data_IF_086284259593
#
_entry.id   IF_086284259593
#
_cell.length_a   1.000
_cell.length_b   1.000
_cell.length_c   1.000
_cell.angle_alpha   90.00
_cell.angle_beta   90.00
_cell.angle_gamma   90.00
#
_symmetry.space_group_name_H-M   'P 1'
#
loop_
_entity.id
_entity.type
_entity.pdbx_description
1 polymer ?
#
# COMPACT_ATOMS: atom_id res chain seq x y z
N UNK A 1 -0.66 5.61 -20.48
CA UNK A 1 -1.30 4.19 -20.13
C UNK A 1 -1.52 4.66 -18.83
N UNK A 2 -3.27 4.05 -18.18
CA UNK A 2 -3.40 4.38 -16.80
C UNK A 2 -2.74 3.86 -15.78
N UNK A 3 -2.49 4.26 -14.73
CA UNK A 3 -2.14 3.72 -13.75
C UNK A 3 -2.97 2.02 -13.11
N UNK A 4 -2.78 1.46 -13.39
CA UNK A 4 -3.30 0.17 -12.78
C UNK A 4 -2.51 0.52 -11.38
N UNK A 5 -3.61 0.35 -10.59
CA UNK A 5 -3.51 -0.44 -8.98
C UNK A 5 -3.71 -2.08 -9.01
N UNK A 6 -2.31 -2.66 -8.29
CA UNK A 6 -2.21 -4.03 -8.12
C UNK A 6 -2.84 -4.09 -5.71
N UNK A 7 -3.09 -5.26 -6.24
CA UNK A 7 -3.62 -5.70 -4.99
C UNK A 7 -2.02 -6.80 -4.20
N UNK A 8 -1.91 -6.70 -2.77
CA UNK A 8 -0.73 -8.04 -2.26
C UNK A 8 -1.22 -8.83 -2.78
N UNK A 9 -2.05 -9.69 -2.84
CA UNK A 9 -2.53 -11.19 -3.40
C UNK A 9 -1.64 -11.56 -4.86
N UNK A 10 -2.20 -9.73 -5.34
CA UNK A 10 -1.59 -9.68 -7.12
C UNK A 10 -0.49 -10.39 -7.19
N UNK A 11 0.57 -9.77 -6.38
CA UNK A 11 2.13 -9.11 -6.73
C UNK A 11 2.47 -10.86 -6.10
N UNK A 12 1.65 -11.34 -4.97
CA UNK A 12 2.80 -12.49 -4.04
C UNK A 12 2.02 -13.49 -5.54
N UNK A 13 0.89 -13.59 -6.07
CA UNK A 13 0.82 -14.87 -7.22
C UNK A 13 2.05 -14.81 -8.34
N UNK A 14 2.44 -13.83 -8.77
CA UNK A 14 3.20 -13.09 -9.55
C UNK A 14 4.83 -13.25 -9.13
N UNK A 15 5.10 -13.84 -7.80
CA UNK A 15 6.33 -13.54 -6.98
C UNK A 15 6.36 -14.93 -6.75
N UNK A 16 5.57 -15.97 -6.66
CA UNK A 16 5.34 -17.47 -6.64
C UNK A 16 5.53 -18.23 -7.50
N UNK A 17 4.71 -17.72 -9.12
CA UNK A 17 4.75 -18.44 -10.30
C UNK A 17 6.29 -18.01 -10.49
N UNK A 18 7.34 -16.82 -10.22
CA UNK A 18 8.57 -16.68 -10.61
C UNK A 18 9.82 -17.67 -9.80
N UNK A 19 9.32 -17.87 -8.69
CA UNK A 19 9.30 -19.01 -7.58
C UNK A 19 9.44 -20.55 -8.26
N UNK A 20 8.54 -20.50 -8.67
CA UNK A 20 8.43 -21.60 -9.14
C UNK A 20 8.84 -22.02 -10.85
N UNK A 21 9.94 -21.11 -11.52
CA UNK A 21 10.41 -20.95 -12.45
C UNK A 21 10.04 -20.82 -13.64
N UNK A 22 8.45 -19.90 -13.16
CA UNK A 22 7.90 -19.10 -14.90
C UNK A 22 8.76 -18.02 -14.96
N UNK A 23 8.80 -17.43 -16.44
CA UNK A 23 9.81 -16.68 -16.45
C UNK A 23 8.76 -15.33 -16.93
N UNK A 24 9.74 -14.52 -16.59
CA UNK A 24 8.70 -12.92 -16.53
C UNK A 24 7.95 -12.99 -17.48
N UNK A 25 7.95 -13.16 -19.07
CA UNK A 25 7.10 -13.11 -20.11
C UNK A 25 5.87 -13.67 -19.61
N UNK A 26 6.05 -14.85 -19.57
CA UNK A 26 4.82 -16.48 -19.28
C UNK A 26 4.16 -15.80 -17.45
N UNK A 27 4.49 -14.99 -16.50
CA UNK A 27 3.63 -14.24 -15.49
C UNK A 27 3.25 -13.23 -15.87
N UNK A 28 3.61 -12.24 -16.80
CA UNK A 28 3.55 -11.26 -17.54
C UNK A 28 1.80 -11.34 -18.15
N UNK A 29 2.33 -12.01 -19.02
CA UNK A 29 0.94 -12.95 -19.93
C UNK A 29 -0.16 -13.10 -19.02
N UNK A 30 0.10 -14.12 -18.38
CA UNK A 30 -1.02 -14.75 -17.54
C UNK A 30 -1.61 -13.66 -16.50
N UNK A 31 -1.18 -12.68 -16.07
CA UNK A 31 -1.63 -11.65 -14.93
C UNK A 31 -1.79 -10.26 -15.97
N UNK A 32 -1.70 -10.47 -17.14
CA UNK A 32 -2.46 -9.12 -17.96
C UNK A 32 -1.87 -7.94 -17.62
N UNK A 33 -0.08 -8.08 -17.51
CA UNK A 33 0.57 -6.72 -16.82
C UNK A 33 1.87 -6.31 -17.54
N UNK A 34 2.43 -5.85 -17.64
CA UNK A 34 4.06 -5.04 -18.27
C UNK A 34 4.91 -5.59 -17.92
N UNK A 35 5.85 -6.67 -18.64
CA UNK A 35 7.17 -7.35 -18.03
C UNK A 35 7.95 -6.67 -16.97
N UNK A 36 8.02 -5.12 -17.36
CA UNK A 36 8.62 -4.49 -16.25
C UNK A 36 8.01 -4.21 -14.63
N UNK A 37 6.36 -4.33 -14.90
CA UNK A 37 6.34 -4.65 -13.41
C UNK A 37 6.54 -5.67 -12.82
N UNK A 38 6.90 -6.33 -13.51
CA UNK A 38 6.58 -8.37 -12.88
C UNK A 38 7.76 -8.45 -12.39
N UNK A 39 9.18 -7.65 -13.09
CA UNK A 39 10.70 -7.82 -13.11
C UNK A 39 11.07 -6.67 -11.91
N UNK A 40 10.04 -5.78 -11.63
CA UNK A 40 10.01 -4.74 -10.10
C UNK A 40 9.74 -5.40 -8.88
N UNK A 41 8.76 -6.55 -8.78
CA UNK A 41 8.48 -7.27 -8.15
C UNK A 41 9.40 -8.29 -7.70
N UNK A 42 10.05 -8.87 -8.57
CA UNK A 42 10.70 -10.25 -8.72
C UNK A 42 12.22 -9.91 -8.54
N UNK A 43 12.64 -8.26 -8.53
CA UNK A 43 13.78 -7.39 -8.18
C UNK A 43 13.40 -7.52 -6.76
N UNK A 44 12.75 -7.06 -6.23
CA UNK A 44 12.23 -7.01 -4.49
C UNK A 44 12.27 -8.38 -3.58
N UNK A 45 11.85 -9.23 -4.53
CA UNK A 45 12.40 -10.79 -3.71
C UNK A 45 13.52 -10.86 -3.52
N UNK A 46 14.41 -11.34 -4.98
CA UNK A 46 15.77 -11.25 -4.99
C UNK A 46 17.13 -10.11 -4.20
N UNK A 47 17.06 -9.06 -3.83
CA UNK A 47 17.09 -8.49 -3.02
C UNK A 47 16.78 -8.66 -1.79
N UNK A 48 15.71 -9.47 -1.32
CA UNK A 48 15.65 -9.63 0.14
C UNK A 48 16.08 -11.24 0.30
N UNK A 49 16.77 -11.27 -0.57
CA UNK A 49 17.87 -13.00 -1.01
C UNK A 49 16.74 -14.28 -1.49
N UNK A 50 15.82 -14.06 -1.53
CA UNK A 50 15.04 -14.99 -2.10
C UNK A 50 15.57 -15.72 -3.95
N UNK A 51 15.91 -17.05 -4.07
CA UNK A 51 15.99 -17.44 -5.42
C UNK A 51 15.26 -18.64 -6.01
N UNK A 52 14.69 -18.35 -6.76
CA UNK A 52 13.84 -19.66 -7.33
C UNK A 52 13.95 -21.09 -7.31
N UNK A 53 13.35 -21.77 -7.26
CA UNK A 53 13.76 -22.90 -6.69
C UNK A 53 14.07 -23.47 -5.75
N UNK A 54 14.44 -22.94 -5.11
CA UNK A 54 15.10 -22.80 -3.50
C UNK A 54 14.65 -22.70 -2.25
N UNK A 55 14.09 -23.33 -1.26
CA UNK A 55 13.68 -23.64 -0.30
C UNK A 55 12.00 -22.86 -0.40
N UNK A 56 10.85 -23.92 0.16
CA UNK A 56 10.09 -22.82 0.41
C UNK A 56 9.34 -21.99 1.17
N UNK A 57 8.88 -20.85 0.32
CA UNK A 57 7.97 -19.71 0.97
C UNK A 57 6.72 -19.35 0.73
N UNK A 58 6.03 -19.27 1.72
CA UNK A 58 4.81 -19.35 2.44
C UNK A 58 4.12 -18.16 1.91
N UNK A 59 2.46 -18.08 1.65
CA UNK A 59 1.89 -16.87 1.47
C UNK A 59 2.17 -15.63 1.89
N UNK A 60 2.49 -16.22 3.71
CA UNK A 60 2.62 -15.52 4.88
C UNK A 60 3.95 -14.40 4.53
N UNK A 61 4.97 -15.11 4.41
CA UNK A 61 6.06 -14.60 3.81
C UNK A 61 6.20 -13.55 2.58
N UNK A 62 5.81 -13.91 1.69
CA UNK A 62 5.50 -13.38 0.49
C UNK A 62 5.12 -12.25 1.32
N UNK A 63 3.94 -11.92 1.76
CA UNK A 63 2.39 -10.90 1.86
C UNK A 63 3.42 -9.98 3.19
N UNK A 64 4.26 -10.74 3.97
CA UNK A 64 5.11 -9.57 4.69
C UNK A 64 6.25 -8.68 3.94
N UNK A 65 6.67 -9.45 2.75
CA UNK A 65 8.00 -9.08 2.00
C UNK A 65 7.45 -8.02 1.60
N UNK A 66 6.04 -7.75 0.43
CA UNK A 66 5.74 -7.00 -0.01
C UNK A 66 5.19 -5.85 1.03
N UNK A 67 4.61 -6.04 1.74
CA UNK A 67 3.80 -5.19 3.04
C UNK A 67 5.30 -4.29 2.82
N UNK A 68 6.57 -5.15 3.31
CA UNK A 68 8.02 -4.17 4.12
C UNK A 68 7.98 -3.38 3.28
N UNK A 69 8.39 -3.64 1.53
CA UNK A 69 8.61 -3.50 0.66
C UNK A 69 7.50 -1.70 -0.18
N UNK A 70 6.58 -2.45 -0.30
CA UNK A 70 5.37 -1.26 -0.50
C UNK A 70 4.15 -1.26 -0.21
N UNK A 71 4.53 -0.43 1.21
CA UNK A 71 3.63 -0.38 2.28
C UNK A 71 2.20 0.41 1.41
N UNK A 72 2.84 0.72 0.78
CA UNK A 72 1.53 1.75 -0.14
C UNK A 72 0.68 0.86 -1.21
N UNK A 73 0.88 -0.64 -1.16
CA UNK A 73 -0.10 -1.13 -1.97
C UNK A 73 -1.78 -1.45 -0.60
N UNK A 74 -1.09 -1.68 0.13
CA UNK A 74 -2.23 -2.21 1.37
C UNK A 74 -2.48 -0.51 1.90
N UNK A 75 -1.93 0.58 2.56
CA UNK A 75 -2.35 1.45 2.49
C UNK A 75 -1.79 2.58 1.21
N UNK A 76 -3.15 2.55 0.17
CA UNK A 76 -2.89 3.75 -0.34
C UNK A 76 -2.11 5.33 -0.41
N UNK A 77 -2.51 5.54 1.19
CA UNK A 77 -1.99 6.61 1.09
C UNK A 77 -0.79 7.12 1.19
N UNK A 78 0.11 6.24 1.81
CA UNK A 78 1.82 5.78 1.93
C UNK A 78 2.15 6.82 0.16
N UNK A 79 1.25 6.25 -1.12
CA UNK A 79 1.41 7.01 -1.65
C UNK A 79 1.14 8.66 -2.53
N UNK A 80 0.54 9.26 -1.72
CA UNK A 80 0.31 10.62 -1.56
C UNK A 80 1.39 11.36 -1.10
N UNK A 81 1.35 12.89 -0.87
CA UNK A 81 2.50 13.63 -0.06
C UNK A 81 1.25 13.81 1.85
N UNK A 82 0.09 12.80 2.04
CA UNK A 82 -0.18 12.88 3.02
C UNK A 82 0.60 12.23 4.28
N UNK A 83 1.81 12.27 4.48
CA UNK A 83 2.48 11.52 5.70
C UNK A 83 2.28 12.05 6.95
N UNK A 84 1.66 13.37 6.69
CA UNK A 84 1.54 14.10 8.23
C UNK A 84 0.00 14.18 8.67
N UNK A 85 -0.76 14.00 7.57
CA UNK A 85 -1.39 13.32 8.38
C UNK A 85 -1.95 11.57 8.65
N UNK A 86 -1.00 10.72 7.84
CA UNK A 86 -0.92 9.61 8.48
C UNK A 86 -0.75 9.24 9.71
N UNK A 87 0.30 10.56 10.17
CA UNK A 87 0.85 10.32 11.39
C UNK A 87 -0.45 10.62 12.64
N UNK A 88 -1.55 11.54 11.95
CA UNK A 88 -2.47 11.94 12.88
C UNK A 88 -3.71 11.22 12.70
N UNK A 89 -3.23 9.57 12.15
CA UNK A 89 -4.97 9.20 11.90
C UNK A 89 -5.68 9.16 12.82
N UNK A 90 -4.74 8.48 14.34
CA UNK A 90 -5.12 8.11 15.46
C UNK A 90 -6.21 9.52 15.90
N UNK A 91 -5.65 10.70 16.24
CA UNK A 91 -6.35 11.58 16.58
C UNK A 91 -7.51 11.94 15.51
N UNK A 92 -7.59 11.67 14.18
CA UNK A 92 -8.54 11.96 13.78
C UNK A 92 -9.74 10.97 13.37
N UNK A 93 -9.19 9.52 13.74
CA UNK A 93 -9.93 8.76 13.84
C UNK A 93 -10.77 8.80 15.39
N UNK A 94 -9.91 9.14 16.01
CA UNK A 94 -10.80 9.78 17.55
C UNK A 94 -11.89 10.58 17.59
N UNK A 95 -11.58 11.98 17.01
CA UNK A 95 -12.26 12.89 17.06
C UNK A 95 -13.45 13.01 15.87
N UNK A 96 -13.56 11.81 14.86
CA UNK A 96 -14.30 11.47 14.19
C UNK A 96 -15.42 10.99 15.08
N UNK A 97 -15.11 9.87 15.79
CA UNK A 97 -15.90 9.33 16.46
C UNK A 97 -16.82 9.83 17.53
N UNK A 98 -15.85 10.89 17.95
CA UNK A 98 -16.71 12.24 18.84
C UNK A 98 -17.66 12.96 17.71
N UNK A 99 -17.57 12.55 16.79
CA UNK A 99 -18.85 13.91 15.97
C UNK A 99 -18.08 15.24 15.68
N UNK A 100 -16.79 14.97 15.66
CA UNK A 100 -16.19 16.68 15.48
C UNK A 100 -16.09 16.41 14.18
N UNK A 101 -16.47 18.02 13.55
CA UNK A 101 -16.73 18.63 12.07
C UNK A 101 -15.00 18.12 11.55
N UNK A 102 -14.88 17.88 10.10
CA UNK A 102 -13.59 18.00 9.86
C UNK A 102 -12.89 19.20 9.39
N UNK A 103 -13.39 20.45 9.68
CA UNK A 103 -12.98 21.48 10.01
C UNK A 103 -12.29 22.33 11.36
N UNK A 104 -13.41 21.36 12.44
CA UNK A 104 -12.76 21.91 14.04
C UNK A 104 -11.23 20.51 13.80
N UNK A 105 -11.49 19.29 13.15
CA UNK A 105 -9.92 19.13 13.07
C UNK A 105 -8.93 19.35 12.68
N UNK A 106 -9.09 19.92 11.23
CA UNK A 106 -8.16 20.67 10.14
C UNK A 106 -7.79 21.72 11.24
N UNK A 107 -8.69 22.39 12.24
CA UNK A 107 -8.06 23.40 12.89
C UNK A 107 -6.98 23.45 14.27
N UNK A 108 -7.70 21.83 14.29
CA UNK A 108 -6.85 21.54 15.72
C UNK A 108 -5.37 20.96 14.79
N UNK A 109 -5.45 20.00 13.72
CA UNK A 109 -4.28 20.02 13.56
C UNK A 109 -3.50 20.54 13.19
N UNK A 110 -3.93 21.85 12.77
CA UNK A 110 -3.11 23.27 12.03
C UNK A 110 -3.04 23.80 13.46
N UNK A 111 -3.08 24.30 14.71
CA UNK A 111 -2.76 24.68 15.60
C UNK A 111 -1.85 23.61 16.62
N UNK A 112 -1.50 22.43 16.52
CA UNK A 112 -0.51 21.70 17.31
C UNK A 112 0.97 21.33 16.28
N UNK A 113 1.01 21.83 15.10
CA UNK A 113 2.40 21.42 14.59
C UNK A 113 2.45 22.21 13.16
N UNK A 114 1.40 23.60 12.70
CA UNK A 114 1.58 24.09 11.53
C UNK A 114 1.79 23.16 10.25
N UNK A 115 0.92 21.79 10.30
CA UNK A 115 0.34 21.09 8.99
C UNK A 115 0.24 22.34 8.30
N UNK A 116 0.62 21.69 6.71
CA UNK A 116 0.47 22.38 5.50
C UNK A 116 -0.70 21.76 4.90
N UNK A 117 -1.63 20.88 5.23
CA UNK A 117 -2.36 20.15 4.83
C UNK A 117 -4.13 21.13 4.54
N UNK A 118 -4.14 20.76 3.42
CA UNK A 118 -5.97 21.16 3.29
C UNK A 118 -7.23 20.84 3.77
N UNK A 119 -8.04 21.33 4.47
CA UNK A 119 -9.30 20.49 4.90
C UNK A 119 -9.61 19.27 3.46
N UNK A 120 -9.41 19.90 1.91
CA UNK A 120 -9.87 19.04 1.38
C UNK A 120 -8.90 18.15 0.98
N UNK A 121 -8.02 17.59 1.14
CA UNK A 121 -6.77 16.58 1.20
C UNK A 121 -7.32 15.93 2.89
N UNK A 122 -7.51 16.43 4.06
CA UNK A 122 -8.29 15.59 5.01
C UNK A 122 -9.73 15.02 4.73
N UNK A 123 -10.35 15.77 4.04
CA UNK A 123 -11.73 15.18 3.69
C UNK A 123 -11.41 13.89 2.41
N UNK A 124 -10.41 13.50 1.86
CA UNK A 124 -10.29 12.94 0.85
C UNK A 124 -9.20 11.88 1.94
N UNK A 125 -8.26 12.15 2.43
CA UNK A 125 -7.56 10.77 3.33
C UNK A 125 -9.15 10.02 3.89
N UNK A 126 -9.64 10.85 4.64
CA UNK A 126 -10.83 10.44 5.87
C UNK A 126 -11.67 9.61 4.80
N UNK A 127 -12.06 9.74 3.47
CA UNK A 127 -12.65 9.00 2.45
C UNK A 127 -12.31 7.71 2.80
N UNK A 128 -10.69 7.89 2.43
CA UNK A 128 -10.09 6.58 2.23
C UNK A 128 -9.98 6.13 3.03
N UNK A 129 -9.93 6.51 4.37
CA UNK A 129 -9.13 5.69 5.46
C UNK A 129 -10.35 5.22 6.48
N UNK A 130 -11.36 5.98 6.39
CA UNK A 130 -12.48 5.33 8.02
C UNK A 130 -13.35 4.46 6.91
N UNK A 131 -12.80 4.34 5.63
CA UNK A 131 -14.16 3.45 5.07
C UNK A 131 -13.33 1.97 4.99
N UNK A 132 -11.98 1.81 5.23
CA UNK A 132 -11.23 0.33 5.10
C UNK A 132 -11.42 -0.39 6.64
N UNK A 133 -12.19 -0.24 7.24
CA UNK A 133 -12.50 -0.91 8.88
C UNK A 133 -12.91 -2.43 8.82
N UNK A 134 -12.71 -3.05 7.62
CA UNK A 134 -13.37 -4.44 7.59
C UNK A 134 -11.74 -5.42 6.93
N UNK A 135 -10.68 -5.28 7.05
CA UNK A 135 -9.83 -6.36 6.19
C UNK A 135 -8.36 -6.32 7.34
N UNK A 136 -8.54 -7.38 7.92
CA UNK A 136 -7.52 -8.37 8.13
C UNK A 136 -8.23 -9.43 7.15
#
# INVERSE_FOLDING_TARGET
>A
MGRRTFTTTQIVEMLRGWHNGHTVTEIAATAGVDRKTVRKYVQCATDAGIRPGIGEVTSTEWRELVCRHYPEIENPLLRTTWHDLDNHGALIREMRRSGHSYESIWRRLRAERRSSVSVASLKRWSRQNLSNQNAC
#
